data_IF_112866797378
#
_entry.id   IF_112866797378
#
_cell.length_a   1.000
_cell.length_b   1.000
_cell.length_c   1.000
_cell.angle_alpha   90.00
_cell.angle_beta   90.00
_cell.angle_gamma   90.00
#
_symmetry.space_group_name_H-M   'P 1'
#
loop_
_entity.id
_entity.type
_entity.pdbx_description
1 polymer ?
#
# COMPACT_ATOMS: atom_id res chain seq x y z
N UNK A 1 -11.19 7.81 4.73
CA UNK A 1 -10.58 7.90 6.19
C UNK A 1 -11.08 6.61 7.00
N UNK A 2 -10.69 5.50 7.62
CA UNK A 2 -11.02 5.89 8.53
C UNK A 2 -10.17 4.86 9.58
N UNK A 3 -11.36 5.31 10.89
CA UNK A 3 -11.20 5.76 11.96
C UNK A 3 -11.81 4.75 13.26
N UNK A 4 -11.43 4.34 14.22
CA UNK A 4 -11.95 3.92 15.95
C UNK A 4 -12.46 4.83 16.34
N UNK A 5 -14.00 4.67 16.74
CA UNK A 5 -14.27 6.27 17.63
C UNK A 5 -14.72 5.79 18.74
N UNK A 6 -14.62 6.53 20.13
CA UNK A 6 -14.64 6.01 21.65
C UNK A 6 -16.01 7.77 21.59
N UNK A 7 -16.78 7.45 22.62
CA UNK A 7 -17.70 8.23 22.84
C UNK A 7 -17.71 8.43 24.60
N UNK A 8 -17.39 9.82 24.87
CA UNK A 8 -16.73 9.96 26.37
C UNK A 8 -17.81 10.67 26.42
N UNK A 9 -17.98 11.19 27.99
CA UNK A 9 -18.90 11.93 28.63
C UNK A 9 -17.70 12.92 28.99
N UNK A 10 -18.40 14.46 29.14
CA UNK A 10 -18.05 15.69 29.48
C UNK A 10 -16.93 15.81 31.12
N UNK A 11 -17.25 14.81 31.51
CA UNK A 11 -17.25 15.05 33.35
C UNK A 11 -15.77 13.55 32.99
N UNK A 12 -15.80 12.81 32.38
CA UNK A 12 -14.62 11.88 31.85
C UNK A 12 -13.16 12.54 31.37
N UNK A 13 -13.55 13.59 30.17
CA UNK A 13 -12.87 14.35 29.82
C UNK A 13 -12.76 15.52 29.77
N UNK A 14 -12.81 16.80 30.97
CA UNK A 14 -12.88 17.74 30.94
C UNK A 14 -11.77 18.99 30.19
N UNK A 15 -10.75 18.17 30.11
CA UNK A 15 -9.99 18.87 29.05
C UNK A 15 -10.07 18.84 27.98
N UNK A 16 -10.75 17.87 27.05
CA UNK A 16 -11.23 17.99 25.67
C UNK A 16 -12.71 18.82 26.14
N UNK A 17 -13.04 18.60 26.82
CA UNK A 17 -14.57 20.03 26.87
C UNK A 17 -14.21 21.17 26.87
N UNK A 18 -12.77 21.92 27.38
CA UNK A 18 -12.57 22.95 27.16
C UNK A 18 -12.14 23.33 25.36
N UNK A 19 -11.11 22.39 25.15
CA UNK A 19 -10.34 22.71 24.14
C UNK A 19 -12.03 22.96 22.43
N UNK A 20 -13.01 21.99 22.75
CA UNK A 20 -14.09 22.46 21.90
C UNK A 20 -15.05 23.35 22.26
N UNK A 21 -14.97 24.02 23.38
CA UNK A 21 -16.06 24.74 23.71
C UNK A 21 -15.93 26.20 22.80
N UNK A 22 -17.23 26.50 22.48
CA UNK A 22 -17.21 27.62 21.59
C UNK A 22 -17.93 29.09 22.23
N UNK A 23 -17.24 30.07 22.27
CA UNK A 23 -17.22 31.13 22.68
C UNK A 23 -18.37 32.18 22.30
N UNK A 24 -19.63 32.42 23.16
CA UNK A 24 -20.89 33.14 22.79
C UNK A 24 -21.88 32.38 21.82
N UNK A 25 -21.35 30.80 21.88
CA UNK A 25 -22.46 29.76 20.71
C UNK A 25 -23.47 29.19 21.88
N UNK A 26 -24.34 29.23 21.68
CA UNK A 26 -25.68 28.99 22.66
C UNK A 26 -25.89 27.06 22.01
N UNK A 27 -25.28 26.29 23.06
CA UNK A 27 -25.57 24.65 22.90
C UNK A 27 -25.36 24.25 23.94
N UNK A 28 -26.48 23.09 23.93
CA UNK A 28 -26.03 21.65 25.02
C UNK A 28 -24.95 20.93 25.35
N UNK A 29 -24.26 20.68 25.21
CA UNK A 29 -23.15 19.72 25.05
C UNK A 29 -23.75 18.44 25.73
N UNK A 30 -23.17 17.30 25.54
CA UNK A 30 -24.01 16.07 25.61
C UNK A 30 -22.98 15.12 25.67
N UNK A 31 -22.00 15.08 24.72
CA UNK A 31 -20.73 13.63 24.90
C UNK A 31 -19.78 14.47 23.59
N UNK A 32 -18.74 13.77 23.67
CA UNK A 32 -17.68 13.87 22.98
C UNK A 32 -16.72 12.23 22.19
N UNK A 33 -17.07 12.71 20.98
CA UNK A 33 -16.45 11.48 19.93
C UNK A 33 -15.28 11.84 19.60
N UNK A 34 -14.31 10.84 20.72
CA UNK A 34 -13.21 11.30 19.98
C UNK A 34 -12.63 9.98 18.56
N UNK A 35 -11.98 10.47 17.95
CA UNK A 35 -12.17 10.13 16.50
C UNK A 35 -10.80 9.53 16.38
N UNK A 36 -10.16 8.39 16.41
CA UNK A 36 -8.26 7.49 16.33
C UNK A 36 -8.59 7.42 15.50
N UNK A 37 -7.82 8.24 14.19
CA UNK A 37 -7.19 7.47 12.70
C UNK A 37 -6.30 6.66 12.69
N UNK A 38 -7.16 5.93 12.20
CA UNK A 38 -6.21 4.45 12.18
C UNK A 38 -5.30 4.57 10.57
N UNK A 39 -6.43 5.42 9.58
CA UNK A 39 -5.92 5.37 8.37
C UNK A 39 -6.39 6.54 7.68
N UNK A 40 -5.84 7.55 6.89
CA UNK A 40 -6.21 8.43 6.05
C UNK A 40 -5.49 7.72 4.61
N UNK A 41 -7.18 7.79 3.91
CA UNK A 41 -6.86 7.16 2.52
C UNK A 41 -6.61 9.08 1.50
N UNK A 42 -5.59 9.43 1.51
CA UNK A 42 -5.62 10.46 0.63
C UNK A 42 -6.54 10.19 -0.93
N UNK A 43 -6.47 9.14 -1.47
CA UNK A 43 -7.33 8.91 -2.73
C UNK A 43 -8.74 8.43 -2.20
N UNK A 44 -9.45 8.98 -2.14
CA UNK A 44 -10.90 8.47 -2.25
C UNK A 44 -11.60 8.44 -3.18
N UNK A 45 -12.37 7.12 -4.14
CA UNK A 45 -12.62 6.65 -5.12
C UNK A 45 -13.60 7.58 -5.27
N UNK A 46 -14.44 7.92 -4.22
CA UNK A 46 -15.63 9.08 -5.04
C UNK A 46 -15.30 10.17 -5.25
N UNK A 47 -14.27 10.41 -5.46
CA UNK A 47 -13.67 12.14 -5.96
C UNK A 47 -12.44 11.85 -6.93
N UNK A 48 -11.91 10.74 -7.33
CA UNK A 48 -10.85 10.50 -8.27
C UNK A 48 -11.92 10.16 -9.91
N UNK A 49 -11.80 10.30 -10.39
CA UNK A 49 -12.87 10.14 -11.76
C UNK A 49 -11.48 9.19 -12.66
N UNK A 50 -11.75 8.06 -12.56
CA UNK A 50 -10.66 7.19 -13.27
C UNK A 50 -10.58 7.76 -14.96
N UNK A 51 -8.91 8.49 -15.17
CA UNK A 51 -9.28 8.66 -16.64
C UNK A 51 -8.58 7.48 -17.73
N UNK A 52 -8.59 6.08 -17.73
CA UNK A 52 -8.09 5.03 -18.32
C UNK A 52 -9.43 3.81 -17.73
N UNK A 53 -9.90 3.14 -18.85
CA UNK A 53 -10.46 1.53 -18.58
C UNK A 53 -9.65 1.00 -18.38
N UNK A 54 -9.64 -0.55 -17.95
CA UNK A 54 -8.43 -1.00 -17.99
C UNK A 54 -8.09 -1.91 -19.27
N UNK A 55 -9.04 -1.41 -20.01
CA UNK A 55 -9.01 -2.36 -21.51
C UNK A 55 -7.47 -1.44 -21.92
N UNK A 56 -8.01 -0.31 -22.61
CA UNK A 56 -7.17 0.84 -22.59
C UNK A 56 -5.41 0.76 -21.98
N UNK A 57 -5.39 0.52 -20.83
CA UNK A 57 -4.15 0.31 -19.93
C UNK A 57 -3.62 -0.85 -20.54
N UNK A 58 -4.03 -2.10 -20.43
CA UNK A 58 -3.65 -3.67 -20.70
C UNK A 58 -3.40 -3.11 -22.55
N UNK A 59 -3.94 -2.80 -22.88
CA UNK A 59 -3.29 -2.09 -24.54
C UNK A 59 -2.27 -1.55 -24.77
N UNK A 60 -2.22 -0.50 -23.62
CA UNK A 60 -0.98 0.63 -23.78
C UNK A 60 0.06 -0.43 -23.39
N UNK A 61 0.51 -1.46 -22.45
CA UNK A 61 1.48 -1.68 -21.99
C UNK A 61 2.02 -3.00 -22.80
N UNK A 62 0.88 -3.85 -23.61
CA UNK A 62 0.61 -5.04 -24.07
C UNK A 62 2.40 -5.50 -24.84
N UNK A 63 2.67 -4.74 -25.08
CA UNK A 63 4.05 -4.88 -26.03
C UNK A 63 5.38 -5.36 -24.56
N UNK A 64 5.15 -3.98 -23.63
CA UNK A 64 6.07 -4.12 -22.48
C UNK A 64 5.82 -5.59 -21.63
N UNK A 65 4.72 -6.05 -21.24
CA UNK A 65 4.23 -7.20 -20.65
C UNK A 65 4.71 -8.47 -21.40
N UNK A 66 4.68 -8.43 -23.09
CA UNK A 66 5.57 -9.57 -23.68
C UNK A 66 6.69 -9.69 -23.57
N UNK A 67 7.11 -8.34 -24.12
CA UNK A 67 8.45 -8.06 -23.72
C UNK A 67 9.34 -8.75 -22.22
N UNK A 68 8.37 -8.11 -21.10
CA UNK A 68 9.31 -8.48 -19.76
C UNK A 68 8.72 -9.88 -19.52
N UNK A 69 7.77 -10.23 -20.28
CA UNK A 69 7.66 -12.17 -20.01
C UNK A 69 9.05 -13.27 -20.72
N UNK A 70 9.35 -12.45 -22.21
CA UNK A 70 10.50 -12.97 -22.78
C UNK A 70 11.65 -12.81 -21.93
N UNK A 71 11.98 -11.67 -21.57
CA UNK A 71 13.29 -11.18 -20.84
C UNK A 71 13.30 -12.44 -19.37
N UNK A 72 12.00 -12.55 -18.74
CA UNK A 72 11.83 -13.50 -17.79
C UNK A 72 12.39 -14.68 -17.92
N UNK A 73 11.58 -15.17 -18.99
CA UNK A 73 12.46 -16.62 -19.72
C UNK A 73 13.48 -16.70 -19.88
N UNK A 74 14.39 -16.00 -20.70
CA UNK A 74 15.84 -15.81 -21.09
C UNK A 74 16.74 -15.58 -19.55
N UNK A 75 16.36 -15.03 -18.83
CA UNK A 75 16.69 -14.74 -17.29
C UNK A 75 17.28 -16.40 -16.62
N UNK A 76 15.96 -16.90 -16.47
CA UNK A 76 15.54 -18.08 -15.71
C UNK A 76 16.51 -19.41 -16.69
N UNK A 77 16.73 -19.23 -18.54
CA UNK A 77 17.45 -19.78 -18.80
C UNK A 77 19.18 -19.99 -18.34
N UNK A 78 19.28 -18.62 -18.52
CA UNK A 78 20.64 -17.97 -18.47
C UNK A 78 21.45 -18.62 -17.50
N UNK A 79 20.58 -18.40 -16.11
CA UNK A 79 20.48 -18.52 -14.75
C UNK A 79 20.81 -20.30 -14.46
N UNK A 80 19.96 -21.13 -15.03
CA UNK A 80 20.39 -22.42 -15.19
C UNK A 80 21.64 -22.73 -15.61
N UNK A 81 21.87 -22.40 -16.58
CA UNK A 81 23.20 -22.52 -17.83
C UNK A 81 24.22 -22.63 -16.88
N UNK A 82 24.30 -21.04 -16.17
CA UNK A 82 25.34 -20.64 -14.91
C UNK A 82 25.54 -21.29 -14.45
N UNK A 83 24.30 -22.04 -13.51
CA UNK A 83 24.47 -23.00 -12.50
C UNK A 83 25.14 -24.21 -12.79
N UNK A 84 24.56 -25.04 -14.08
CA UNK A 84 25.17 -26.47 -14.50
C UNK A 84 26.21 -25.83 -14.74
N UNK A 85 27.17 -24.72 -15.46
CA UNK A 85 28.70 -24.39 -16.31
C UNK A 85 29.37 -24.41 -14.53
N UNK A 86 29.01 -23.66 -13.68
CA UNK A 86 29.88 -23.27 -12.36
C UNK A 86 29.99 -24.80 -11.52
N UNK A 87 29.16 -25.39 -11.72
CA UNK A 87 28.83 -26.66 -11.23
C UNK A 87 30.04 -27.87 -11.71
N UNK A 88 29.89 -27.86 -12.76
CA UNK A 88 30.68 -28.69 -13.78
C UNK A 88 32.57 -28.15 -13.60
N UNK A 89 32.89 -26.91 -13.63
CA UNK A 89 33.59 -26.51 -13.29
C UNK A 89 34.14 -26.59 -11.70
N UNK A 90 33.57 -26.45 -11.22
CA UNK A 90 33.89 -27.43 -9.57
C UNK A 90 34.00 -28.92 -9.53
N UNK A 91 33.62 -29.69 -9.94
CA UNK A 91 33.86 -31.18 -9.96
C UNK A 91 35.00 -31.30 -11.47
N UNK A 92 35.72 -30.42 -12.27
CA UNK A 92 36.17 -30.76 -12.41
C UNK A 92 37.86 -30.17 -11.63
N UNK A 93 37.36 -29.52 -10.77
CA UNK A 93 38.58 -29.00 -9.79
C UNK A 93 38.96 -29.82 -9.18
N UNK A 94 38.05 -30.48 -8.50
CA UNK A 94 37.88 -31.49 -7.85
C UNK A 94 38.63 -32.78 -8.38
N UNK A 95 38.34 -33.19 -9.16
CA UNK A 95 38.85 -34.28 -9.65
C UNK A 95 40.72 -34.19 -10.13
N UNK A 96 41.13 -32.62 -9.82
CA UNK A 96 42.19 -32.77 -10.11
C UNK A 96 43.34 -32.38 -9.33
N UNK A 97 42.83 -32.75 -7.90
CA UNK A 97 43.82 -33.18 -6.85
C UNK A 97 43.83 -34.81 -6.09
#
# INVERSE_FOLDING_TARGET
MFAEVEIVTLSNRPDFFEKLSLENYKYKPMRIMLFKIQGYDWNCPQHITPRFIHKEVQEALQDQIEEAKRLKEENEKLKKQIFELTNYEKQLACRKI
#
